data_IF_090183598591
#
_entry.id   IF_090183598591
#
_cell.length_a   1.000
_cell.length_b   1.000
_cell.length_c   1.000
_cell.angle_alpha   90.00
_cell.angle_beta   90.00
_cell.angle_gamma   90.00
#
_symmetry.space_group_name_H-M   'P 1'
#
loop_
_entity.id
_entity.type
_entity.pdbx_description
1 polymer ?
#
# COMPACT_ATOMS: atom_id res chain seq x y z
N UNK A 1 82.85 -26.89 23.68
CA UNK A 1 81.69 -27.67 23.52
C UNK A 1 80.47 -27.71 24.35
N UNK A 2 79.04 -27.63 23.28
CA UNK A 2 78.05 -27.68 23.71
C UNK A 2 77.29 -26.74 24.92
N UNK A 3 76.87 -25.84 24.81
CA UNK A 3 75.19 -25.87 24.02
C UNK A 3 74.27 -25.58 25.19
N UNK A 4 73.56 -24.53 25.42
CA UNK A 4 72.15 -24.59 25.54
C UNK A 4 72.04 -22.95 25.76
N UNK A 5 70.96 -22.32 25.16
CA UNK A 5 70.48 -20.84 24.53
C UNK A 5 68.76 -20.56 25.55
N UNK A 6 68.97 -19.00 25.79
CA UNK A 6 67.24 -18.57 26.06
C UNK A 6 67.64 -17.42 25.22
N UNK A 7 66.49 -16.93 24.90
CA UNK A 7 65.48 -15.90 24.37
C UNK A 7 65.70 -14.08 24.43
N UNK A 8 65.37 -13.53 23.95
CA UNK A 8 65.37 -12.38 24.07
C UNK A 8 65.74 -11.04 22.73
N UNK A 9 65.48 -10.08 22.38
CA UNK A 9 63.85 -9.78 22.46
C UNK A 9 63.64 -9.59 20.49
N UNK A 10 62.41 -9.53 20.22
CA UNK A 10 61.74 -8.59 19.21
C UNK A 10 61.14 -6.86 19.39
N UNK A 11 61.71 -6.48 18.78
CA UNK A 11 61.37 -5.16 18.65
C UNK A 11 60.49 -4.55 17.72
N UNK A 12 60.10 -3.27 18.07
CA UNK A 12 58.65 -2.99 17.79
C UNK A 12 58.51 -2.72 16.40
N UNK A 13 57.31 -3.41 15.78
CA UNK A 13 56.58 -1.80 15.11
C UNK A 13 55.56 -1.99 14.20
N UNK A 14 54.57 -2.38 14.47
CA UNK A 14 53.18 -2.58 13.79
C UNK A 14 52.40 -1.29 13.47
N UNK A 15 52.68 -0.58 12.20
CA UNK A 15 51.91 0.67 11.86
C UNK A 15 50.54 0.26 11.26
N UNK A 16 49.31 0.36 12.40
CA UNK A 16 48.18 -0.21 11.64
C UNK A 16 47.87 0.20 10.27
N UNK A 17 47.49 -0.15 9.55
CA UNK A 17 47.00 0.21 8.11
C UNK A 17 45.44 0.55 8.53
N UNK A 18 45.16 1.61 8.19
CA UNK A 18 43.55 2.07 7.74
C UNK A 18 43.06 1.26 7.10
N UNK A 19 42.19 0.16 6.50
CA UNK A 19 41.53 0.11 5.49
C UNK A 19 40.78 0.81 4.79
N UNK A 20 41.07 1.55 3.59
CA UNK A 20 39.65 2.64 3.16
C UNK A 20 38.67 2.21 2.61
N UNK A 21 38.60 0.64 2.33
CA UNK A 21 37.54 -0.02 2.02
C UNK A 21 35.85 0.78 2.83
N UNK A 22 35.96 0.74 3.84
CA UNK A 22 34.10 0.98 4.39
C UNK A 22 33.74 2.26 4.36
N UNK A 23 34.46 3.40 3.49
CA UNK A 23 34.43 4.50 3.20
C UNK A 23 34.08 4.19 1.73
N UNK A 24 34.48 4.35 1.23
CA UNK A 24 34.26 3.78 -0.68
C UNK A 24 32.74 2.84 -0.75
N UNK A 25 32.63 2.52 0.46
CA UNK A 25 31.28 1.41 0.10
C UNK A 25 30.30 2.48 0.74
N UNK A 26 29.90 3.40 1.50
CA UNK A 26 29.27 4.23 2.07
C UNK A 26 29.44 5.34 1.07
N UNK A 27 30.51 5.81 0.28
CA UNK A 27 30.22 7.11 -0.81
C UNK A 27 28.95 5.94 -1.75
N UNK A 28 29.54 5.07 -2.43
CA UNK A 28 28.99 4.30 -3.61
C UNK A 28 27.17 4.21 -2.93
N UNK A 29 27.14 3.81 -1.98
CA UNK A 29 25.82 3.87 -1.62
C UNK A 29 24.75 5.15 -1.71
N UNK A 30 25.53 6.03 -0.84
CA UNK A 30 24.94 7.92 -1.23
C UNK A 30 25.21 8.12 -2.33
N UNK A 31 25.65 7.63 -3.32
CA UNK A 31 25.91 8.50 -4.77
C UNK A 31 24.46 7.56 -5.46
N UNK A 32 24.59 5.96 -5.18
CA UNK A 32 23.48 5.04 -5.74
C UNK A 32 21.96 6.05 -4.97
N UNK A 33 22.00 5.93 -3.95
CA UNK A 33 20.69 6.63 -3.46
C UNK A 33 20.08 8.37 -4.21
N UNK A 34 21.24 8.91 -4.03
CA UNK A 34 21.09 10.19 -5.08
C UNK A 34 20.77 9.65 -6.25
N UNK A 35 21.04 9.31 -7.03
CA UNK A 35 20.64 9.10 -8.53
C UNK A 35 19.41 8.40 -8.86
N UNK A 36 19.04 7.39 -7.98
CA UNK A 36 17.67 6.84 -7.75
C UNK A 36 16.21 8.12 -7.55
N UNK A 37 17.00 9.14 -6.66
CA UNK A 37 15.94 9.99 -6.75
C UNK A 37 16.03 11.39 -7.59
N UNK A 38 16.51 10.98 -8.66
CA UNK A 38 16.75 12.11 -9.55
C UNK A 38 16.38 11.60 -11.27
N UNK A 39 15.89 10.05 -11.00
CA UNK A 39 15.11 9.13 -12.53
C UNK A 39 13.18 9.97 -12.26
N UNK A 40 13.12 10.52 -13.73
CA UNK A 40 11.94 10.82 -13.70
C UNK A 40 10.72 9.74 -13.29
N UNK A 41 10.08 10.03 -12.37
CA UNK A 41 8.81 8.78 -12.05
C UNK A 41 7.82 8.87 -13.33
N UNK A 42 7.31 7.84 -13.51
CA UNK A 42 5.81 7.58 -13.80
C UNK A 42 5.06 8.79 -13.97
N UNK A 43 4.62 9.63 -14.63
CA UNK A 43 2.92 10.29 -14.66
C UNK A 43 2.03 9.91 -15.32
N UNK A 44 0.20 9.68 -14.88
CA UNK A 44 -0.70 9.52 -15.98
C UNK A 44 -0.43 10.22 -16.89
N UNK A 45 -0.84 9.91 -18.28
CA UNK A 45 -0.98 10.70 -19.11
C UNK A 45 -2.36 10.20 -20.03
N UNK A 46 -2.46 11.23 -20.79
CA UNK A 46 -4.17 10.99 -21.59
C UNK A 46 -3.93 10.17 -23.12
N UNK A 47 -4.51 9.86 -23.71
CA UNK A 47 -4.55 9.58 -24.74
C UNK A 47 -6.19 9.00 -25.10
N UNK A 48 -6.89 8.77 -26.59
CA UNK A 48 -8.15 8.40 -26.98
C UNK A 48 -8.43 6.82 -26.57
N UNK A 49 -9.34 6.59 -26.32
CA UNK A 49 -9.72 5.23 -26.09
C UNK A 49 -10.14 4.90 -27.52
N UNK A 50 -8.94 3.26 -27.17
CA UNK A 50 -9.12 2.37 -27.77
C UNK A 50 -9.69 1.18 -28.05
N UNK A 51 -10.63 0.96 -28.70
CA UNK A 51 -11.70 -0.55 -28.84
C UNK A 51 -11.06 -1.42 -28.01
N UNK A 52 -10.18 -2.44 -28.18
CA UNK A 52 -9.71 -3.46 -27.32
C UNK A 52 -9.42 -3.24 -25.96
N UNK A 53 -9.34 -2.15 -25.58
CA UNK A 53 -8.93 -1.97 -24.46
C UNK A 53 -9.94 -1.60 -23.14
N UNK A 54 -9.63 -2.25 -21.56
CA UNK A 54 -10.96 -2.13 -21.17
C UNK A 54 -10.65 -1.13 -20.08
N UNK A 55 -11.71 -0.32 -19.97
CA UNK A 55 -12.36 1.08 -19.13
C UNK A 55 -12.33 -0.05 -17.63
N UNK A 56 -11.65 0.75 -17.10
CA UNK A 56 -11.79 1.19 -15.45
C UNK A 56 -11.87 2.55 -15.03
N UNK A 57 -13.42 2.27 -14.23
CA UNK A 57 -13.74 3.86 -13.64
C UNK A 57 -13.12 3.65 -12.50
N UNK A 58 -12.63 4.95 -11.60
CA UNK A 58 -12.30 4.99 -10.47
C UNK A 58 -12.12 6.51 -9.91
N UNK A 59 -12.84 6.48 -8.80
CA UNK A 59 -13.08 7.42 -7.99
C UNK A 59 -11.98 7.63 -6.95
N UNK A 60 -11.85 9.19 -6.73
CA UNK A 60 -10.68 9.48 -6.35
C UNK A 60 -11.26 10.39 -5.20
N UNK A 61 -10.90 10.15 -3.86
CA UNK A 61 -10.83 11.68 -3.04
C UNK A 61 -9.39 11.69 -2.10
N UNK A 62 -9.15 12.97 -2.59
CA UNK A 62 -7.78 13.32 -2.70
C UNK A 62 -7.39 14.81 -2.02
N UNK A 63 -6.78 15.06 -0.74
CA UNK A 63 -6.30 16.15 -0.27
C UNK A 63 -5.39 16.75 -1.44
N UNK A 64 -4.81 16.33 -2.65
CA UNK A 64 -4.09 16.96 -3.34
C UNK A 64 -5.26 17.72 -4.18
N UNK A 65 -4.12 19.40 -4.56
CA UNK A 65 -4.86 20.05 -5.29
C UNK A 65 -4.65 19.68 -6.63
N UNK A 66 -5.46 19.32 -7.44
CA UNK A 66 -5.86 18.93 -9.03
C UNK A 66 -5.59 19.78 -10.39
N UNK A 67 -4.49 20.53 -9.83
CA UNK A 67 -3.95 21.34 -11.12
C UNK A 67 -2.50 20.85 -10.89
N UNK A 68 -2.23 19.89 -9.68
CA UNK A 68 -0.71 19.73 -9.36
C UNK A 68 -0.89 17.99 -9.58
N UNK A 69 -0.50 17.47 -10.74
CA UNK A 69 -0.06 16.02 -11.00
C UNK A 69 1.52 15.19 -10.06
N UNK A 70 2.43 16.35 -9.60
CA UNK A 70 3.69 15.86 -9.34
C UNK A 70 3.99 15.98 -7.87
N UNK A 71 4.99 15.75 -7.35
CA UNK A 71 5.77 15.98 -5.93
C UNK A 71 5.25 16.87 -4.95
N UNK A 72 4.27 16.38 -4.06
CA UNK A 72 4.23 17.55 -2.73
C UNK A 72 5.04 18.06 -1.94
N UNK A 73 6.00 17.00 -2.21
CA UNK A 73 7.38 17.45 -0.98
C UNK A 73 7.17 19.18 -0.18
N UNK A 74 7.16 19.03 0.97
CA UNK A 74 7.47 20.54 1.23
C UNK A 74 6.41 21.68 1.54
N UNK A 75 5.33 20.99 0.42
CA UNK A 75 3.92 22.05 0.69
C UNK A 75 2.80 22.36 1.64
N UNK A 76 2.26 22.96 1.62
CA UNK A 76 1.23 23.26 2.78
C UNK A 76 0.40 21.76 2.60
N UNK A 77 -0.24 21.91 3.43
CA UNK A 77 -1.35 20.23 3.22
C UNK A 77 -2.37 21.16 2.96
N UNK A 78 -3.31 20.93 1.95
CA UNK A 78 -4.71 21.15 1.69
C UNK A 78 -5.85 20.90 3.14
N UNK A 79 -6.65 21.72 3.45
CA UNK A 79 -8.06 21.27 4.29
C UNK A 79 -9.02 20.66 3.90
N UNK A 80 -9.03 20.69 2.28
CA UNK A 80 -10.13 20.02 1.68
C UNK A 80 -10.12 18.81 1.01
N UNK A 81 -11.07 18.46 1.06
CA UNK A 81 -11.09 16.83 0.14
C UNK A 81 -11.32 17.23 -1.49
N UNK A 82 -11.05 17.02 -2.27
CA UNK A 82 -10.90 17.10 -4.26
C UNK A 82 -11.85 15.61 -4.40
N UNK A 83 -13.07 15.73 -5.20
CA UNK A 83 -13.24 14.29 -5.76
C UNK A 83 -13.38 14.22 -7.40
N UNK A 84 -12.74 13.30 -7.94
CA UNK A 84 -13.00 12.93 -9.10
C UNK A 84 -13.08 12.09 -9.44
N UNK A 85 -13.78 11.16 -10.86
CA UNK A 85 -13.91 10.14 -11.55
C UNK A 85 -12.44 9.86 -12.76
N UNK A 86 -11.73 9.62 -12.81
CA UNK A 86 -10.78 9.19 -13.90
C UNK A 86 -11.43 7.63 -14.17
N UNK A 87 -11.39 7.79 -15.86
CA UNK A 87 -11.45 6.54 -16.71
C UNK A 87 -10.17 5.93 -16.78
N UNK A 88 -9.44 5.13 -16.85
CA UNK A 88 -8.51 4.33 -16.90
C UNK A 88 -8.80 3.20 -17.93
N UNK A 89 -7.98 3.19 -18.64
CA UNK A 89 -7.73 2.31 -20.14
C UNK A 89 -6.31 1.36 -19.57
N UNK A 90 -7.14 0.41 -19.39
CA UNK A 90 -6.22 -1.35 -19.41
C UNK A 90 -5.91 -1.93 -20.79
N UNK A 91 -4.65 -1.86 -21.25
CA UNK A 91 -4.15 -2.26 -23.28
C UNK A 91 -4.85 -4.00 -22.83
N UNK A 92 -5.49 -4.82 -24.10
CA UNK A 92 -5.47 -5.78 -23.69
C UNK A 92 -3.82 -6.70 -23.97
N UNK A 93 -3.11 -5.81 -24.15
CA UNK A 93 -1.61 -6.98 -23.60
C UNK A 93 -1.33 -7.41 -22.12
N UNK A 94 -2.35 -6.63 -21.21
CA UNK A 94 -2.34 -6.51 -19.80
C UNK A 94 -2.08 -7.70 -19.35
N UNK A 95 -0.52 -7.79 -18.26
CA UNK A 95 -0.28 -8.90 -18.27
C UNK A 95 0.04 -8.68 -16.10
N UNK A 96 -0.91 -9.43 -15.93
CA UNK A 96 -1.42 -9.23 -13.91
C UNK A 96 0.00 -8.74 -13.18
N UNK A 97 -0.32 -8.09 -12.44
CA UNK A 97 0.68 -7.56 -11.21
C UNK A 97 1.37 -6.07 -11.83
N UNK A 98 1.80 -6.40 -13.29
CA UNK A 98 2.08 -5.19 -13.93
C UNK A 98 1.37 -3.26 -14.23
N UNK A 99 2.19 -2.64 -14.18
CA UNK A 99 1.55 -1.17 -15.10
C UNK A 99 2.35 -1.22 -15.81
N UNK A 100 1.47 -1.06 -17.53
CA UNK A 100 2.34 -0.99 -18.35
C UNK A 100 2.15 0.80 -18.93
N UNK A 101 3.43 1.54 -18.09
CA UNK A 101 3.31 2.38 -18.31
C UNK A 101 4.14 3.01 -20.29
N UNK A 102 3.39 4.21 -20.29
CA UNK A 102 3.94 5.05 -21.85
C UNK A 102 5.88 5.08 -22.11
N UNK A 103 6.41 4.01 -22.71
CA UNK A 103 7.91 4.44 -22.84
C UNK A 103 7.86 5.26 -24.45
N UNK A 104 7.50 5.80 -24.73
CA UNK A 104 6.94 7.16 -25.70
C UNK A 104 5.80 7.95 -25.57
N UNK A 105 5.09 8.24 -26.93
CA UNK A 105 3.84 8.64 -26.97
C UNK A 105 2.76 7.78 -26.22
N UNK A 106 1.52 8.28 -25.79
CA UNK A 106 0.66 7.05 -25.31
C UNK A 106 -0.49 6.56 -25.68
N UNK A 107 -0.49 5.34 -25.67
CA UNK A 107 -1.09 4.56 -26.35
C UNK A 107 -1.70 3.64 -25.40
N UNK A 108 -3.08 4.11 -25.66
CA UNK A 108 -4.46 2.67 -24.71
C UNK A 108 -4.03 1.44 -25.39
N UNK A 109 -3.81 1.00 -27.03
CA UNK A 109 -3.21 0.15 -27.15
C UNK A 109 -2.20 -1.42 -26.27
N UNK A 110 -1.30 -0.47 -25.66
CA UNK A 110 -0.49 -1.02 -24.89
C UNK A 110 -0.15 -0.29 -23.66
N UNK A 111 -0.50 0.64 -23.03
CA UNK A 111 -0.51 1.44 -21.72
C UNK A 111 -1.26 1.41 -21.15
N UNK A 112 -1.29 1.65 -20.09
CA UNK A 112 -2.14 2.27 -19.13
C UNK A 112 -2.35 3.95 -19.13
N UNK A 113 -3.39 4.45 -19.72
CA UNK A 113 -3.60 6.09 -19.84
C UNK A 113 -5.15 6.32 -19.19
N UNK A 114 -5.20 7.66 -18.99
CA UNK A 114 -6.66 8.13 -18.60
C UNK A 114 -7.00 8.74 -20.03
N UNK A 115 -8.24 8.40 -20.41
CA UNK A 115 -9.02 8.45 -21.49
C UNK A 115 -10.13 9.48 -21.20
N UNK A 116 -10.54 9.58 -20.02
CA UNK A 116 -11.39 10.59 -19.36
C UNK A 116 -11.41 11.08 -17.64
N UNK A 117 -12.07 12.13 -16.93
CA UNK A 117 -11.84 12.43 -15.83
C UNK A 117 -13.47 13.55 -15.42
N UNK A 118 -13.87 13.34 -14.31
CA UNK A 118 -14.62 14.03 -14.38
C UNK A 118 -14.79 14.64 -12.77
N UNK A 119 -14.99 16.14 -12.23
CA UNK A 119 -14.46 16.59 -10.88
C UNK A 119 -16.10 16.56 -10.45
N UNK A 120 -15.56 16.58 -9.33
CA UNK A 120 -16.96 16.21 -8.67
C UNK A 120 -17.14 17.60 -7.53
N UNK A 121 -18.01 18.69 -6.83
CA UNK A 121 -17.93 19.73 -6.27
C UNK A 121 -18.35 19.59 -5.13
N UNK A 122 -18.53 18.35 -5.03
CA UNK A 122 -18.54 17.89 -3.47
C UNK A 122 -19.12 16.29 -3.34
N UNK A 123 -18.48 16.22 -1.95
CA UNK A 123 -18.71 14.35 -1.34
C UNK A 123 -20.11 13.85 -1.81
N UNK A 124 -21.28 15.07 -2.04
CA UNK A 124 -22.48 14.13 -1.91
C UNK A 124 -22.89 13.64 -3.36
N UNK A 125 -22.24 14.57 -4.63
CA UNK A 125 -22.27 14.46 -6.06
C UNK A 125 -21.41 13.11 -5.91
N UNK A 126 -20.19 13.49 -5.66
CA UNK A 126 -19.25 11.84 -5.65
C UNK A 126 -20.16 10.85 -5.17
N UNK A 127 -20.47 10.42 -4.14
CA UNK A 127 -21.20 9.81 -3.36
C UNK A 127 -22.49 9.16 -4.64
N UNK A 128 -22.58 9.97 -5.23
CA UNK A 128 -23.98 9.34 -6.00
C UNK A 128 -23.84 9.36 -6.76
N UNK A 129 -22.18 9.40 -7.63
CA UNK A 129 -21.99 8.63 -8.67
C UNK A 129 -21.36 7.07 -8.49
N UNK A 130 -20.27 7.09 -7.59
CA UNK A 130 -20.09 5.74 -7.05
C UNK A 130 -21.18 4.67 -6.95
N UNK A 131 -22.04 5.31 -5.99
CA UNK A 131 -23.41 3.84 -6.17
C UNK A 131 -23.93 4.24 -7.27
N UNK A 132 -23.86 4.96 -8.29
CA UNK A 132 -25.09 5.03 -9.64
C UNK A 132 -24.13 3.43 -10.38
N UNK A 133 -23.09 2.99 -10.23
CA UNK A 133 -22.53 1.88 -11.47
C UNK A 133 -22.24 0.27 -11.38
N UNK A 134 -22.63 0.32 -10.14
CA UNK A 134 -23.08 -1.68 -9.64
C UNK A 134 -23.69 -2.07 -9.12
N UNK A 135 -24.14 -2.95 -9.16
CA UNK A 135 -25.48 -3.56 -8.53
C UNK A 135 -24.78 -4.43 -7.03
N UNK A 136 -25.38 -3.71 -5.98
CA UNK A 136 -24.51 -3.91 -5.17
C UNK A 136 -24.90 -2.72 -3.81
N UNK A 137 -24.06 -2.95 -2.47
CA UNK A 137 -23.98 -1.89 -1.48
C UNK A 137 -22.70 -2.15 -1.42
N UNK A 138 -22.04 -2.56 -1.61
CA UNK A 138 -20.43 -2.61 -1.17
C UNK A 138 -19.03 -1.96 -2.13
N UNK A 139 -18.89 -1.16 -1.15
CA UNK A 139 -17.41 -0.16 -2.21
C UNK A 139 -16.01 -0.52 -1.79
N UNK A 140 -15.41 -0.70 -3.05
CA UNK A 140 -13.64 -1.48 -2.55
C UNK A 140 -13.31 0.10 -2.48
N UNK A 141 -12.68 0.30 -0.93
CA UNK A 141 -11.74 1.45 -0.49
C UNK A 141 -10.29 1.30 -0.65
N UNK A 142 -9.67 1.85 -1.68
CA UNK A 142 -8.45 1.48 -1.51
C UNK A 142 -7.17 2.87 -0.88
N UNK A 143 -6.45 2.31 -0.19
CA UNK A 143 -5.40 3.36 0.51
C UNK A 143 -4.07 3.35 0.32
N UNK A 144 -3.38 3.83 -0.34
CA UNK A 144 -1.85 3.92 -0.84
C UNK A 144 -0.93 3.98 0.51
N UNK A 145 0.24 3.40 -0.01
CA UNK A 145 1.36 3.59 0.61
C UNK A 145 2.33 4.62 0.88
N UNK A 146 3.50 4.31 1.06
CA UNK A 146 4.66 5.52 1.41
C UNK A 146 5.36 5.46 0.03
N UNK A 147 5.42 6.81 -0.40
CA UNK A 147 6.73 6.80 -1.77
C UNK A 147 5.69 7.08 -2.90
N UNK A 148 4.14 7.40 -3.10
CA UNK A 148 3.85 6.97 -3.87
C UNK A 148 3.15 8.67 -4.77
N UNK A 149 2.80 8.23 -5.37
CA UNK A 149 2.39 9.84 -6.46
C UNK A 149 0.80 9.18 -6.76
N UNK A 150 0.24 10.02 -7.02
CA UNK A 150 -1.53 10.28 -7.24
C UNK A 150 -1.80 8.92 -8.65
N UNK A 151 -0.84 9.21 -9.88
CA UNK A 151 -0.79 8.56 -11.01
C UNK A 151 -0.55 7.12 -10.49
N UNK A 152 0.56 7.29 -9.43
CA UNK A 152 1.21 5.69 -9.33
C UNK A 152 0.25 4.80 -8.68
N UNK A 153 -0.38 5.84 -7.40
CA UNK A 153 -2.25 4.69 -7.29
C UNK A 153 -3.31 4.68 -7.71
N UNK A 154 -3.37 5.72 -8.50
CA UNK A 154 -4.72 5.39 -9.35
C UNK A 154 -4.47 4.40 -10.65
N UNK A 155 -3.29 4.18 -10.89
CA UNK A 155 -3.01 3.07 -12.22
C UNK A 155 -3.31 1.59 -11.41
N UNK A 156 -2.57 1.74 -10.03
CA UNK A 156 -2.35 0.60 -9.03
C UNK A 156 -3.61 0.02 -8.86
N UNK A 157 -4.80 1.07 -8.47
CA UNK A 157 -6.07 0.78 -8.23
C UNK A 157 -6.90 0.14 -9.26
N UNK A 158 -6.21 0.84 -10.31
CA UNK A 158 -7.42 0.33 -12.11
C UNK A 158 -6.86 -0.83 -12.26
N UNK A 159 -5.22 -1.38 -11.98
CA UNK A 159 -4.81 -2.75 -12.31
C UNK A 159 -5.42 -4.04 -10.99
N UNK A 160 -5.56 -3.56 -9.71
CA UNK A 160 -6.24 -4.16 -8.55
C UNK A 160 -7.51 -4.07 -9.23
N UNK A 161 -8.39 -3.70 -10.14
CA UNK A 161 -9.86 -3.86 -10.39
C UNK A 161 -9.77 -4.82 -11.78
N UNK A 162 -8.83 -4.63 -12.51
CA UNK A 162 -8.82 -5.52 -13.53
C UNK A 162 -8.51 -6.87 -12.74
N UNK A 163 -7.19 -7.22 -12.32
CA UNK A 163 -6.58 -8.50 -12.16
C UNK A 163 -8.05 -9.04 -11.25
N UNK A 164 -8.45 -8.89 -10.25
CA UNK A 164 -9.58 -9.49 -9.50
C UNK A 164 -10.29 -9.32 -9.74
N UNK A 165 -10.91 -9.00 -10.82
CA UNK A 165 -12.46 -8.65 -11.30
C UNK A 165 -13.10 -8.09 -10.47
N UNK A 166 -13.29 -7.15 -9.05
CA UNK A 166 -13.60 -6.56 -8.05
C UNK A 166 -14.95 -6.44 -8.44
N UNK A 167 -15.50 -6.40 -9.53
CA UNK A 167 -16.84 -6.09 -9.79
C UNK A 167 -17.75 -5.12 -8.79
N UNK A 168 -16.72 -4.27 -8.16
CA UNK A 168 -17.27 -3.27 -6.76
C UNK A 168 -16.57 -1.59 -7.37
N UNK A 169 -17.52 -0.32 -7.03
CA UNK A 169 -17.21 0.69 -7.47
C UNK A 169 -15.97 0.97 -6.91
N UNK A 170 -15.05 1.72 -7.53
CA UNK A 170 -13.64 1.69 -6.46
C UNK A 170 -13.32 2.83 -6.28
N UNK A 171 -13.05 3.38 -4.73
CA UNK A 171 -12.30 4.48 -4.60
C UNK A 171 -11.08 4.19 -3.79
N UNK A 172 -10.02 5.40 -4.53
CA UNK A 172 -8.68 5.57 -4.40
C UNK A 172 -8.99 7.12 -3.28
N UNK A 173 -8.65 6.55 -2.18
CA UNK A 173 -8.17 7.90 -0.87
C UNK A 173 -6.83 7.38 -1.07
N UNK A 174 -6.50 9.08 -2.06
CA UNK A 174 -4.86 9.37 -1.75
C UNK A 174 -4.99 10.75 -1.20
N UNK A 175 -4.41 10.14 0.34
CA UNK A 175 -3.20 11.23 0.61
C UNK A 175 -2.14 12.05 0.59
N UNK A 176 -1.46 13.31 1.22
CA UNK A 176 -0.40 14.09 0.14
C UNK A 176 0.75 13.02 0.45
N UNK A 177 1.34 11.80 0.06
CA UNK A 177 2.77 11.62 -0.10
C UNK A 177 3.50 12.76 -0.53
N UNK A 178 4.43 12.31 0.28
CA UNK A 178 5.84 13.22 -1.11
C UNK A 178 6.29 12.75 -2.25
N UNK A 179 5.65 10.92 -2.50
CA UNK A 179 6.25 10.86 -3.65
C UNK A 179 7.84 10.32 -3.91
N UNK A 180 8.36 10.82 -2.49
CA UNK A 180 9.87 10.80 -2.48
C UNK A 180 10.30 9.71 -1.36
N UNK A 181 11.35 8.69 -1.68
CA UNK A 181 11.91 7.43 -0.82
C UNK A 181 12.56 8.68 0.25
N UNK A 182 12.79 9.53 0.21
CA UNK A 182 13.48 9.98 1.66
C UNK A 182 12.60 11.25 2.41
N UNK A 183 11.27 11.44 2.05
CA UNK A 183 9.98 12.14 2.28
C UNK A 183 9.75 10.76 3.30
N UNK A 184 9.85 9.96 4.31
CA UNK A 184 8.93 9.08 5.39
C UNK A 184 8.65 9.77 6.22
N UNK A 185 9.44 10.52 7.08
CA UNK A 185 9.32 11.63 8.12
C UNK A 185 7.54 12.34 7.90
N UNK A 186 8.15 12.97 6.27
CA UNK A 186 6.64 13.83 6.22
C UNK A 186 5.54 12.54 5.67
N UNK A 187 5.74 11.27 5.43
CA UNK A 187 4.82 10.95 4.70
C UNK A 187 3.90 10.21 6.13
N UNK A 188 4.47 9.93 7.39
CA UNK A 188 4.69 9.71 8.46
C UNK A 188 3.26 10.69 8.93
N UNK A 189 3.63 11.99 9.34
CA UNK A 189 2.83 12.83 9.51
C UNK A 189 1.64 13.31 8.52
N UNK A 190 2.08 13.28 7.12
CA UNK A 190 0.60 13.39 6.54
C UNK A 190 -0.45 12.14 6.37
N UNK A 191 0.23 10.95 6.90
CA UNK A 191 -1.15 10.13 7.32
C UNK A 191 -1.76 10.45 8.76
N UNK A 192 -0.97 10.70 9.44
CA UNK A 192 -1.63 11.32 10.34
C UNK A 192 -3.03 12.77 10.24
N UNK A 193 -2.09 13.44 9.45
CA UNK A 193 -3.36 14.61 8.70
C UNK A 193 -4.22 14.28 8.25
N UNK A 194 -4.31 13.11 7.58
CA UNK A 194 -5.18 12.56 6.53
C UNK A 194 -6.49 11.75 7.21
N UNK A 195 -6.26 11.56 8.72
CA UNK A 195 -7.27 10.50 9.12
C UNK A 195 -8.35 10.90 9.65
N UNK A 196 -8.98 12.28 9.50
CA UNK A 196 -10.36 12.48 9.65
C UNK A 196 -10.69 12.85 8.79
N UNK A 197 -10.20 13.24 7.00
CA UNK A 197 -10.39 13.29 5.86
C UNK A 197 -11.24 11.81 5.51
N UNK A 198 -9.82 10.89 5.94
CA UNK A 198 -10.63 9.08 5.49
C UNK A 198 -11.72 8.87 6.53
N UNK A 199 -11.64 8.89 7.29
CA UNK A 199 -13.20 8.91 8.50
C UNK A 199 -14.07 9.82 8.15
N UNK A 200 -14.57 10.25 7.43
CA UNK A 200 -15.50 11.57 6.70
C UNK A 200 -15.47 11.09 4.86
N UNK A 201 -14.84 10.51 4.51
CA UNK A 201 -14.73 9.92 3.20
C UNK A 201 -15.09 8.20 3.53
N UNK A 202 -14.90 7.86 4.26
CA UNK A 202 -15.61 6.32 4.75
C UNK A 202 -17.41 6.36 5.61
N UNK A 203 -17.72 7.59 6.32
CA UNK A 203 -18.76 8.26 6.71
C UNK A 203 -19.71 8.65 5.62
N UNK A 204 -19.62 9.22 4.32
CA UNK A 204 -20.23 9.90 3.04
C UNK A 204 -20.56 8.70 2.05
N UNK A 205 -19.74 7.26 1.98
CA UNK A 205 -19.86 6.29 1.50
C UNK A 205 -20.79 5.43 1.75
N UNK A 206 -20.78 5.04 3.33
CA UNK A 206 -21.70 4.50 4.13
C UNK A 206 -23.33 5.14 4.55
N UNK A 207 -23.30 6.11 3.97
CA UNK A 207 -24.14 7.08 4.78
C UNK A 207 -25.74 6.56 4.29
N UNK A 208 -25.54 5.37 3.00
CA UNK A 208 -27.01 4.79 2.31
C UNK A 208 -27.43 3.78 3.42
N UNK A 209 -28.63 3.38 3.34
CA UNK A 209 -29.14 1.72 4.32
C UNK A 209 -28.30 1.12 3.20
N UNK A 210 -27.45 0.38 3.96
CA UNK A 210 -26.98 -0.73 3.35
C UNK A 210 -25.79 -0.97 3.04
N UNK A 211 -25.92 0.51 2.51
CA UNK A 211 -23.79 0.53 1.92
C UNK A 211 -23.08 0.54 2.69
N UNK A 212 -21.71 -0.16 2.37
CA UNK A 212 -20.57 -0.86 3.30
C UNK A 212 -19.37 -0.74 2.54
N UNK A 213 -18.58 -0.59 2.98
CA UNK A 213 -16.98 -0.28 2.73
C UNK A 213 -15.93 -1.39 2.70
N UNK A 214 -15.42 -2.11 1.68
CA UNK A 214 -14.43 -3.19 2.03
C UNK A 214 -12.98 -2.33 1.39
N UNK A 215 -11.95 -2.36 2.79
CA UNK A 215 -10.56 -1.51 3.02
C UNK A 215 -9.44 -2.54 2.48
N UNK A 216 -8.82 -2.03 1.57
CA UNK A 216 -7.20 -2.11 1.16
C UNK A 216 -6.96 -1.24 1.39
N UNK A 217 -5.63 -1.70 2.29
CA UNK A 217 -4.69 -0.74 2.61
C UNK A 217 -3.13 -1.19 2.17
N UNK A 218 -2.16 -0.48 1.54
CA UNK A 218 -0.71 -0.89 1.95
C UNK A 218 0.20 0.14 2.65
N UNK A 219 1.51 -0.65 3.24
CA UNK A 219 2.30 -0.04 3.80
C UNK A 219 2.13 1.01 5.41
N UNK A 220 2.28 2.22 4.76
CA UNK A 220 1.83 2.98 5.67
C UNK A 220 0.00 4.01 5.31
N UNK A 221 -0.67 3.34 4.01
CA UNK A 221 -1.52 3.45 4.27
C UNK A 221 -2.36 2.27 5.49
N UNK A 222 -2.02 1.07 5.61
CA UNK A 222 -2.33 0.41 6.47
C UNK A 222 -2.52 0.81 7.92
N UNK A 223 -1.45 1.86 8.03
CA UNK A 223 -1.27 2.60 9.55
C UNK A 223 -2.53 3.56 9.78
N UNK A 224 -3.01 4.25 8.62
CA UNK A 224 -3.83 5.03 8.58
C UNK A 224 -5.24 4.81 8.55
N UNK A 225 -5.47 3.40 7.72
CA UNK A 225 -6.66 2.71 7.93
C UNK A 225 -6.61 2.17 9.60
N UNK A 226 -5.79 1.64 10.28
CA UNK A 226 -6.01 1.49 11.47
C UNK A 226 -6.29 2.40 12.82
N UNK A 227 -5.67 4.00 12.74
CA UNK A 227 -5.67 5.09 13.17
C UNK A 227 -7.31 5.65 12.94
N UNK A 228 -7.70 5.60 11.41
CA UNK A 228 -9.08 5.46 11.43
C UNK A 228 -10.19 4.77 11.95
N UNK A 229 -9.91 3.65 12.30
CA UNK A 229 -10.70 2.29 12.49
C UNK A 229 -10.74 2.59 14.92
N UNK A 230 -9.51 3.23 14.74
CA UNK A 230 -9.36 3.48 16.33
C UNK A 230 -10.35 4.50 16.43
N UNK A 231 -9.96 5.67 15.86
CA UNK A 231 -10.93 6.45 15.97
C UNK A 231 -12.28 6.46 16.45
N UNK A 232 -12.72 6.02 15.33
CA UNK A 232 -13.79 5.84 15.28
C UNK A 232 -14.72 5.45 16.46
N UNK A 233 -13.95 4.29 16.81
CA UNK A 233 -14.37 3.16 18.16
C UNK A 233 -14.30 4.24 19.33
N UNK A 234 -13.02 5.05 19.62
CA UNK A 234 -13.12 5.88 20.25
C UNK A 234 -13.94 7.12 20.53
N UNK A 235 -14.65 7.52 19.17
CA UNK A 235 -15.51 8.59 19.21
C UNK A 235 -17.05 7.73 19.62
N UNK A 236 -17.40 6.26 19.45
CA UNK A 236 -18.72 5.56 20.07
C UNK A 236 -19.22 5.18 18.87
N UNK A 237 -18.37 5.86 17.61
CA UNK A 237 -18.99 5.70 16.24
C UNK A 237 -19.22 4.11 15.80
N UNK A 238 -20.30 2.98 16.53
CA UNK A 238 -20.64 1.66 15.60
C UNK A 238 -21.10 1.53 14.74
N UNK A 239 -21.81 2.49 14.12
CA UNK A 239 -22.55 2.62 12.85
C UNK A 239 -21.24 2.48 11.59
N UNK A 240 -20.38 3.23 11.51
CA UNK A 240 -19.27 3.31 10.78
C UNK A 240 -18.31 1.57 10.82
N UNK A 241 -17.99 1.58 12.08
CA UNK A 241 -17.21 0.10 11.93
C UNK A 241 -18.29 -1.01 11.82
N UNK A 242 -19.47 -1.24 11.52
CA UNK A 242 -20.43 -1.85 11.58
C UNK A 242 -20.60 -2.13 9.72
N UNK A 243 -20.85 -1.33 9.42
CA UNK A 243 -20.43 -0.90 7.66
C UNK A 243 -19.01 -0.94 7.12
N UNK A 244 -18.09 -1.33 7.58
CA UNK A 244 -16.75 -2.28 7.35
C UNK A 244 -16.93 -3.43 6.92
N UNK A 245 -17.16 -3.85 5.95
CA UNK A 245 -17.63 -5.38 5.32
C UNK A 245 -16.23 -6.12 5.61
N UNK A 246 -14.72 -5.89 5.39
CA UNK A 246 -13.73 -6.10 5.71
C UNK A 246 -12.67 -5.12 5.06
N UNK A 247 -11.34 -5.89 6.29
CA UNK A 247 -9.94 -5.39 5.84
C UNK A 247 -9.24 -6.00 5.23
N UNK A 248 -8.45 -5.63 4.58
CA UNK A 248 -6.86 -6.13 4.06
C UNK A 248 -5.84 -5.04 4.03
N UNK A 249 -4.69 -5.94 5.42
CA UNK A 249 -3.65 -5.16 5.46
C UNK A 249 -2.55 -5.65 4.75
N UNK A 250 -2.28 -4.66 3.79
CA UNK A 250 -0.54 -5.15 2.91
C UNK A 250 0.62 -4.86 3.32
N UNK A 251 1.19 -5.76 3.89
CA UNK A 251 2.30 -5.06 4.24
C UNK A 251 2.81 -4.17 5.23
N UNK A 252 1.61 -4.17 6.25
CA UNK A 252 1.44 -2.65 6.94
C UNK A 252 2.93 -2.43 7.58
N UNK A 253 3.08 -1.07 7.80
CA UNK A 253 4.22 -0.63 8.07
C UNK A 253 3.69 0.27 9.26
N UNK A 254 2.92 -0.67 10.47
CA UNK A 254 2.98 -0.54 11.55
C UNK A 254 3.92 -0.94 12.71
N UNK A 255 4.04 -0.40 13.72
CA UNK A 255 4.70 -1.56 14.93
C UNK A 255 3.56 -2.48 15.55
N UNK A 256 4.36 -3.77 16.17
CA UNK A 256 3.32 -5.07 16.08
C UNK A 256 2.75 -4.33 16.96
N UNK A 257 3.02 -3.75 18.33
CA UNK A 257 2.87 -3.11 19.91
C UNK A 257 2.02 -2.09 19.44
N UNK A 258 2.23 -1.14 18.25
CA UNK A 258 1.09 -0.22 18.29
C UNK A 258 -0.28 -0.78 17.94
N UNK A 259 -0.09 -1.65 16.74
CA UNK A 259 -1.01 -2.60 15.90
C UNK A 259 -1.48 -3.21 17.19
N UNK A 260 -1.35 -3.64 18.06
CA UNK A 260 -2.21 -4.86 19.39
C UNK A 260 -3.07 -3.51 19.79
N UNK A 261 -2.44 -2.55 20.04
CA UNK A 261 -2.89 -0.92 21.09
C UNK A 261 -4.10 -0.65 20.42
N UNK A 262 -4.19 -0.62 19.18
CA UNK A 262 -5.33 -0.02 17.83
C UNK A 262 -5.85 -1.30 18.10
N UNK A 263 -5.95 -2.37 17.70
CA UNK A 263 -6.84 -3.44 17.55
C UNK A 263 -7.20 -4.02 19.24
N UNK A 264 -7.09 -3.98 20.47
CA UNK A 264 -7.82 -3.73 21.61
C UNK A 264 -8.50 -2.33 21.79
N UNK A 265 -8.32 -1.33 21.37
CA UNK A 265 -9.25 -0.08 21.37
C UNK A 265 -9.98 -0.43 20.66
N UNK A 266 -10.19 -1.20 19.40
CA UNK A 266 -11.01 -0.97 18.34
C UNK A 266 -12.01 -2.13 19.10
N UNK A 267 -11.49 -2.95 19.90
CA UNK A 267 -11.94 -3.86 20.42
C UNK A 267 -12.75 -5.24 19.52
N UNK A 268 -14.00 -4.98 18.86
CA UNK A 268 -14.19 -6.35 17.67
C UNK A 268 -14.46 -5.08 16.71
N UNK A 269 -12.76 -6.58 15.85
CA UNK A 269 -12.46 -5.49 15.19
C UNK A 269 -13.86 -6.02 13.55
N UNK A 270 -13.61 -5.14 12.51
CA UNK A 270 -14.41 -5.50 11.13
C UNK A 270 -14.27 -7.00 10.54
N UNK A 271 -15.11 -7.88 10.37
CA UNK A 271 -14.37 -9.33 9.65
C UNK A 271 -14.97 -9.36 8.34
N UNK A 272 -14.19 -9.85 7.66
CA UNK A 272 -13.35 -10.49 7.58
C UNK A 272 -11.75 -9.14 7.91
N UNK A 273 -10.59 -9.64 8.88
CA UNK A 273 -9.63 -8.82 8.58
C UNK A 273 -8.67 -9.68 8.42
N UNK A 274 -7.81 -9.12 7.29
CA UNK A 274 -6.46 -9.87 7.00
C UNK A 274 -5.28 -8.70 7.06
N UNK A 275 -4.09 -9.65 7.29
CA UNK A 275 -3.28 -8.68 6.80
C UNK A 275 -2.05 -9.59 6.24
N UNK A 276 -1.40 -9.20 5.40
CA UNK A 276 -1.13 -10.19 3.90
C UNK A 276 0.59 -9.24 4.68
N UNK A 277 1.70 -10.79 4.48
CA UNK A 277 3.10 -10.00 4.68
C UNK A 277 4.06 -10.84 3.63
N UNK A 278 5.33 -10.03 3.74
CA UNK A 278 5.98 -10.34 3.03
C UNK A 278 7.48 -10.53 3.66
N UNK A 279 8.34 -11.19 3.96
CA UNK A 279 9.91 -11.28 4.91
C UNK A 279 10.59 -10.76 3.96
N UNK A 280 10.86 -11.12 2.93
CA UNK A 280 12.02 -10.44 1.58
C UNK A 280 12.48 -8.95 1.79
N UNK A 281 10.92 -8.07 2.37
CA UNK A 281 11.46 -6.94 2.73
C UNK A 281 12.50 -6.47 4.20
N UNK A 282 13.24 -7.45 5.10
CA UNK A 282 13.91 -7.56 5.91
C UNK A 282 15.07 -6.49 5.65
N UNK A 283 15.71 -6.73 4.33
CA UNK A 283 16.87 -5.81 3.91
C UNK A 283 16.17 -4.09 3.24
N UNK A 284 15.05 -4.24 3.33
CA UNK A 284 14.62 -2.91 2.44
C UNK A 284 13.32 -2.05 3.39
N UNK A 285 13.10 -2.13 4.99
CA UNK A 285 12.24 -1.83 6.07
C UNK A 285 12.72 -0.23 6.13
N UNK A 286 12.45 0.55 5.50
CA UNK A 286 12.58 1.95 5.19
C UNK A 286 12.46 2.49 6.85
N UNK A 287 11.49 2.53 7.81
CA UNK A 287 11.37 2.26 8.56
C UNK A 287 12.21 2.13 9.95
N UNK A 288 12.65 0.84 9.68
CA UNK A 288 13.57 0.37 10.69
C UNK A 288 14.73 0.42 10.32
N UNK A 289 15.04 0.99 9.09
CA UNK A 289 16.60 2.00 8.81
C UNK A 289 16.53 3.18 9.98
N UNK A 290 15.62 4.32 9.60
CA UNK A 290 15.56 5.48 10.05
C UNK A 290 15.38 5.61 11.81
N UNK A 291 14.47 4.28 11.74
CA UNK A 291 14.05 4.79 13.32
C UNK A 291 14.96 4.15 14.59
N UNK A 292 16.09 3.14 14.07
CA UNK A 292 16.50 2.18 14.68
C UNK A 292 15.74 1.00 15.52
N UNK A 293 14.07 0.81 15.10
CA UNK A 293 13.81 0.01 15.70
C UNK A 293 13.27 -1.15 15.29
N UNK A 294 12.69 -2.33 16.44
CA UNK A 294 12.10 -3.69 16.12
C UNK A 294 11.21 -3.66 14.63
N UNK A 295 11.45 -4.86 13.81
CA UNK A 295 11.51 -5.15 12.84
C UNK A 295 9.32 -4.84 12.27
N UNK A 296 8.59 -4.07 11.27
CA UNK A 296 6.92 -3.78 11.27
C UNK A 296 6.59 -5.25 11.24
N UNK A 297 5.01 -4.65 11.32
CA UNK A 297 4.19 -5.69 11.20
C UNK A 297 3.98 -6.62 9.92
N UNK A 298 4.59 -5.78 8.88
CA UNK A 298 4.68 -6.76 7.47
C UNK A 298 5.21 -7.09 7.27
N UNK A 299 6.58 -7.87 7.90
CA UNK A 299 8.10 -7.68 7.73
C UNK A 299 8.18 -9.02 8.48
N UNK A 300 7.05 -9.47 9.78
CA UNK A 300 7.66 -10.37 11.46
C UNK A 300 6.64 -11.47 11.05
N UNK A 301 7.35 -12.47 11.37
CA UNK A 301 6.55 -13.75 12.56
C UNK A 301 6.28 -13.21 13.56
N UNK A 302 4.69 -12.75 13.45
CA UNK A 302 4.51 -12.48 14.71
C UNK A 302 3.61 -13.15 15.27
N UNK A 303 3.08 -14.45 15.64
CA UNK A 303 2.19 -15.08 16.32
C UNK A 303 1.96 -14.60 17.24
N UNK A 304 2.89 -14.21 18.93
CA UNK A 304 2.22 -13.94 19.77
C UNK A 304 2.08 -12.41 20.03
N UNK A 305 2.08 -11.12 18.89
CA UNK A 305 1.54 -9.98 18.87
C UNK A 305 0.51 -10.04 18.15
N UNK A 306 -0.19 -11.02 17.13
CA UNK A 306 -1.47 -11.63 16.94
C UNK A 306 -2.44 -12.03 17.78
N UNK A 307 -2.06 -13.07 18.96
CA UNK A 307 -2.10 -14.12 19.62
C UNK A 307 -3.23 -13.59 20.47
N UNK A 308 -4.99 -13.96 20.44
CA UNK A 308 -5.98 -13.41 21.09
C UNK A 308 -6.49 -12.24 20.02
N UNK A 309 -6.33 -11.50 19.26
CA UNK A 309 -6.81 -10.99 18.36
C UNK A 309 -7.80 -11.59 17.46
N UNK A 310 -8.66 -11.04 16.57
CA UNK A 310 -9.54 -11.78 15.33
C UNK A 310 -9.19 -11.49 14.06
N UNK A 311 -7.81 -11.95 13.65
CA UNK A 311 -6.80 -11.45 12.49
C UNK A 311 -6.46 -12.50 12.13
N UNK A 312 -6.47 -12.53 11.13
CA UNK A 312 -5.92 -13.48 9.73
C UNK A 312 -4.74 -13.26 9.33
N UNK A 313 -3.80 -13.87 9.52
CA UNK A 313 -2.36 -13.53 8.58
C UNK A 313 -2.09 -14.56 7.58
N UNK A 314 -1.55 -14.01 6.19
CA UNK A 314 -1.66 -14.97 5.48
C UNK A 314 0.28 -14.42 5.23
N UNK A 315 0.59 -15.27 4.84
CA UNK A 315 2.35 -14.83 3.96
C UNK A 315 2.54 -15.55 2.85
N UNK A 316 2.89 -14.15 1.90
CA UNK A 316 3.36 -14.28 0.74
C UNK A 316 4.79 -14.25 0.76
N UNK A 317 5.38 -14.58 1.07
CA UNK A 317 7.11 -14.52 0.98
C UNK A 317 7.54 -15.41 -0.35
N UNK A 318 6.94 -16.63 -0.31
CA UNK A 318 7.21 -17.64 -1.18
C UNK A 318 6.71 -17.29 -2.60
N UNK A 319 5.87 -16.69 -2.56
CA UNK A 319 4.97 -16.21 -4.24
C UNK A 319 5.76 -14.86 -4.67
N UNK A 320 7.01 -14.37 -3.61
CA UNK A 320 7.59 -13.08 -4.54
C UNK A 320 8.61 -13.54 -5.88
N UNK A 321 8.45 -12.95 -6.68
CA UNK A 321 9.09 -13.17 -7.91
C UNK A 321 10.42 -12.87 -8.27
N UNK A 322 11.05 -11.97 -6.82
CA UNK A 322 12.41 -11.83 -6.90
C UNK A 322 12.53 -10.21 -8.09
N UNK A 323 11.61 -10.24 -8.76
CA UNK A 323 11.42 -8.59 -9.50
C UNK A 323 11.27 -7.40 -8.55
N UNK A 324 11.20 -6.47 -9.17
CA UNK A 324 11.46 -4.89 -8.10
C UNK A 324 9.92 -5.08 -7.80
N UNK A 325 10.55 -3.96 -6.48
CA UNK A 325 9.22 -4.19 -5.31
C UNK A 325 8.36 -4.80 -4.77
N UNK A 326 9.63 -5.87 -4.27
CA UNK A 326 8.91 -7.16 -3.28
C UNK A 326 7.94 -6.72 -1.71
N UNK A 327 8.11 -5.32 -2.12
CA UNK A 327 7.41 -5.11 -0.60
C UNK A 327 5.65 -4.88 -0.86
N UNK A 328 5.08 -5.48 -2.31
CA UNK A 328 3.54 -5.49 -2.34
C UNK A 328 3.22 -6.53 -2.89
N UNK A 329 3.69 -7.57 -2.87
CA UNK A 329 3.25 -8.78 -3.24
C UNK A 329 2.08 -8.94 -3.95
N UNK A 330 1.41 -9.08 -3.08
CA UNK A 330 -0.28 -9.52 -3.27
C UNK A 330 -0.74 -9.34 -4.23
N UNK A 331 -0.61 -7.93 -4.70
CA UNK A 331 -1.09 -7.62 -6.55
C UNK A 331 -0.11 -6.84 -7.21
N UNK A 332 1.26 -7.62 -6.96
CA UNK A 332 2.35 -7.21 -7.72
C UNK A 332 3.04 -8.77 -8.41
N UNK A 333 2.50 -9.94 -7.78
CA UNK A 333 3.06 -10.97 -8.26
C UNK A 333 2.06 -11.90 -8.90
N UNK A 334 2.18 -12.19 -9.96
CA UNK A 334 1.13 -13.30 -10.95
C UNK A 334 0.71 -14.29 -10.25
N UNK A 335 1.76 -15.21 -9.43
CA UNK A 335 1.28 -15.95 -8.54
C UNK A 335 1.04 -15.66 -7.30
N UNK A 336 1.19 -14.60 -6.77
CA UNK A 336 -0.18 -14.52 -5.72
C UNK A 336 -0.84 -13.76 -5.73
N UNK A 337 -1.74 -13.29 -6.82
CA UNK A 337 -2.67 -13.07 -7.66
C UNK A 337 -3.62 -14.26 -8.10
N UNK A 338 -3.19 -14.83 -8.68
CA UNK A 338 -3.42 -15.66 -9.36
C UNK A 338 -3.97 -16.71 -7.77
N UNK A 339 -3.36 -16.73 -6.89
CA UNK A 339 -3.85 -17.66 -5.54
C UNK A 339 -4.94 -17.10 -4.80
N UNK A 340 -4.80 -15.96 -4.92
CA UNK A 340 -5.98 -14.64 -4.40
C UNK A 340 -6.95 -15.33 -4.88
N UNK A 341 -7.01 -15.10 -6.20
CA UNK A 341 -8.48 -15.39 -7.40
C UNK A 341 -9.04 -16.84 -7.19
N UNK A 342 -8.01 -17.38 -6.85
CA UNK A 342 -8.60 -18.99 -6.55
C UNK A 342 -9.28 -18.93 -5.28
N UNK A 343 -8.94 -17.94 -4.52
CA UNK A 343 -8.91 -18.43 -2.86
C UNK A 343 -10.37 -17.34 -3.12
N UNK A 344 -10.56 -16.40 -3.96
CA UNK A 344 -11.86 -15.48 -4.15
C UNK A 344 -13.20 -16.59 -4.71
N UNK A 345 -12.81 -17.10 -6.25
CA UNK A 345 -13.75 -17.93 -6.75
C UNK A 345 -14.41 -19.20 -5.60
N UNK A 346 -13.33 -19.57 -5.10
CA UNK A 346 -13.79 -20.97 -4.10
C UNK A 346 -14.69 -19.97 -2.82
N UNK A 347 -14.69 -19.16 -2.70
CA UNK A 347 -15.55 -18.03 -1.63
C UNK A 347 -16.91 -17.70 -2.47
N UNK A 348 -16.29 -17.60 -3.44
CA UNK A 348 -17.97 -17.17 -4.61
C UNK A 348 -18.97 -18.54 -5.01
N UNK A 349 -18.64 -19.51 -5.12
CA UNK A 349 -19.40 -20.56 -5.44
C UNK A 349 -19.83 -21.33 -4.47
N UNK A 350 -19.17 -21.22 -2.86
CA UNK A 350 -20.26 -21.70 -1.98
C UNK A 350 -21.41 -20.67 -1.58
N UNK A 351 -21.63 -19.37 -2.22
CA UNK A 351 -22.94 -18.81 -1.74
C UNK A 351 -22.19 -17.99 -0.24
N UNK A 352 -20.94 -17.58 -0.15
CA UNK A 352 -20.82 -17.24 1.66
C UNK A 352 -20.09 -16.00 1.56
N UNK A 353 -19.99 -14.80 1.59
CA UNK A 353 -19.36 -14.17 1.30
C UNK A 353 -17.90 -13.77 1.77
N UNK A 354 -16.88 -13.16 1.01
CA UNK A 354 -15.33 -13.47 0.52
C UNK A 354 -14.33 -13.91 1.97
N UNK A 355 -15.54 -13.10 3.28
CA UNK A 355 -14.63 -13.59 4.84
C UNK A 355 -14.44 -14.60 5.41
N UNK A 356 -15.15 -15.91 4.93
CA UNK A 356 -15.05 -16.97 5.94
C UNK A 356 -13.62 -17.69 5.58
N UNK A 357 -12.88 -17.87 4.50
CA UNK A 357 -12.02 -18.75 4.41
C UNK A 357 -10.36 -18.27 3.89
N UNK A 358 -9.66 -18.11 4.68
CA UNK A 358 -8.40 -17.77 4.66
C UNK A 358 -7.83 -18.17 5.73
N UNK A 359 -8.22 -19.32 6.07
CA UNK A 359 -7.16 -19.99 7.13
C UNK A 359 -6.23 -20.99 6.51
N UNK A 360 -5.00 -20.36 6.37
CA UNK A 360 -4.11 -21.40 6.27
C UNK A 360 -3.87 -21.95 8.26
N UNK A 361 -4.30 -23.11 8.25
CA UNK A 361 -4.04 -23.69 9.24
C UNK A 361 -2.64 -24.11 8.92
N UNK A 362 -1.32 -23.46 9.16
CA UNK A 362 -0.20 -24.32 9.44
C UNK A 362 -0.25 -25.91 9.98
N UNK A 363 0.04 -26.33 9.55
CA UNK A 363 0.22 -27.64 9.73
C UNK A 363 1.15 -28.04 11.15
N UNK A 364 1.39 -29.03 11.79
CA UNK A 364 1.44 -28.77 13.33
C UNK A 364 3.62 -29.15 13.05
#
# INVERSE_FOLDING_TARGET
MSGHGVKRAQDRSQIARWSTAPRIVSLVFIVTMVAASCAPRNTAQRAAAHPSARIEPIYVATQRELNRTGPVFGEQRPRDVNYFRADISVPSTHESGLIEWPKGPPDAATDFVVIDTQVFGNSSAFVRQVHAETPGRETLVFVHGYNNTLSESMYRLAQIQTDFETGMPSVLFSWPSAGDPRGYIYDRDSILFSRDDLEETLKVLTTGSGEKVFLIAHSLGSHLVMEVLRQAAQRGDRRLLNRISGVVLMSPDIDPDLFRRQAEAIGKLPQPFFIFISRQDRALSLAGFLTGQKPRLGVIDAPEQMKGLDVTVVDFTELADGEGFNHFVPVTSPAAITVLNGMIDQAGRRGTGFGKFMVLKAQP
#
